data_IF_444916695593
#
_entry.id   IF_444916695593
#
_cell.length_a   1.000
_cell.length_b   1.000
_cell.length_c   1.000
_cell.angle_alpha   90.00
_cell.angle_beta   90.00
_cell.angle_gamma   90.00
#
_symmetry.space_group_name_H-M   'P 1'
#
loop_
_entity.id
_entity.type
_entity.pdbx_description
1 polymer ?
#
# COMPACT_ATOMS: atom_id res chain seq x y z
N UNK A 1 -34.54 -4.98 17.71
CA UNK A 1 -33.94 -4.76 17.25
C UNK A 1 -32.26 -4.94 17.59
N UNK A 2 -31.31 -5.89 16.46
CA UNK A 2 -30.03 -6.40 16.55
C UNK A 2 -29.53 -5.64 16.00
N UNK A 3 -28.05 -4.45 16.61
CA UNK A 3 -27.48 -3.76 15.69
C UNK A 3 -26.52 -4.14 15.73
N UNK A 4 -25.49 -4.64 14.50
CA UNK A 4 -24.52 -5.36 14.43
C UNK A 4 -23.52 -4.28 13.93
N UNK A 5 -22.59 -4.50 14.70
CA UNK A 5 -21.15 -4.22 14.18
C UNK A 5 -20.63 -4.39 13.05
N UNK A 6 -19.63 -3.58 12.74
CA UNK A 6 -19.02 -3.58 11.62
C UNK A 6 -18.12 -4.80 10.90
N UNK A 7 -17.66 -5.48 11.91
CA UNK A 7 -17.01 -6.50 12.24
C UNK A 7 -18.05 -8.22 11.69
N UNK A 8 -19.41 -8.13 12.12
CA UNK A 8 -20.41 -8.75 11.89
C UNK A 8 -21.08 -8.50 10.49
N UNK A 9 -20.80 -7.04 9.99
CA UNK A 9 -21.39 -6.86 9.23
C UNK A 9 -20.70 -7.39 8.22
N UNK A 10 -19.15 -7.12 8.28
CA UNK A 10 -18.50 -7.89 6.88
C UNK A 10 -18.30 -9.26 6.60
N UNK A 11 -18.11 -10.10 7.96
CA UNK A 11 -18.16 -11.64 8.03
C UNK A 11 -19.52 -12.21 7.64
N UNK A 12 -20.63 -11.55 7.42
CA UNK A 12 -21.90 -12.22 7.28
C UNK A 12 -22.39 -11.79 6.08
N UNK A 13 -21.67 -10.29 5.03
CA UNK A 13 -22.59 -10.04 4.26
C UNK A 13 -21.49 -9.33 3.17
N UNK A 14 -20.08 -9.04 3.69
CA UNK A 14 -19.20 -9.02 2.59
C UNK A 14 -18.17 -9.59 2.31
N UNK A 15 -18.00 -10.36 3.06
CA UNK A 15 -16.78 -12.01 2.60
C UNK A 15 -16.89 -12.08 1.72
N UNK A 16 -18.57 -12.26 1.16
CA UNK A 16 -18.67 -13.34 -0.21
C UNK A 16 -18.15 -12.61 -1.33
N UNK A 17 -17.91 -11.60 -1.47
CA UNK A 17 -17.40 -10.95 -2.28
C UNK A 17 -15.99 -11.15 -2.61
N UNK A 18 -15.25 -11.70 -1.59
CA UNK A 18 -14.02 -12.12 -1.68
C UNK A 18 -13.00 -12.23 -2.73
N UNK A 19 -13.64 -13.31 -3.79
CA UNK A 19 -13.45 -13.57 -5.17
C UNK A 19 -12.83 -12.51 -5.90
N UNK A 20 -14.22 -11.78 -5.79
CA UNK A 20 -14.38 -10.26 -6.83
C UNK A 20 -13.28 -9.24 -6.76
N UNK A 21 -13.01 -8.93 -5.09
CA UNK A 21 -12.46 -8.24 -4.89
C UNK A 21 -11.07 -8.56 -5.40
N UNK A 22 -10.26 -9.91 -4.73
CA UNK A 22 -9.27 -10.25 -5.14
C UNK A 22 -8.82 -10.29 -6.31
N UNK A 23 -9.35 -10.40 -7.48
CA UNK A 23 -9.60 -10.48 -8.92
C UNK A 23 -9.38 -9.13 -9.15
N UNK A 24 -9.55 -8.05 -8.62
CA UNK A 24 -9.90 -6.76 -9.34
C UNK A 24 -8.48 -6.01 -8.48
N UNK A 25 -7.94 -7.00 -7.07
CA UNK A 25 -6.90 -6.53 -6.66
C UNK A 25 -5.57 -6.75 -7.45
N UNK A 26 -6.04 -8.57 -8.03
CA UNK A 26 -4.37 -8.71 -8.86
C UNK A 26 -4.40 -8.00 -10.59
N UNK A 27 -5.63 -7.22 -10.56
CA UNK A 27 -5.32 -6.70 -11.98
C UNK A 27 -4.76 -5.54 -11.65
N UNK A 28 -4.41 -5.01 -10.62
CA UNK A 28 -4.20 -3.69 -10.26
C UNK A 28 -2.63 -4.07 -9.84
N UNK A 29 -2.31 -4.91 -9.08
CA UNK A 29 -0.98 -5.58 -8.51
C UNK A 29 -0.76 -6.76 -8.53
N UNK A 30 -0.22 -7.59 -9.73
CA UNK A 30 -0.47 -8.89 -10.05
C UNK A 30 0.15 -9.70 -9.00
N UNK A 31 1.18 -9.12 -7.90
CA UNK A 31 2.32 -10.14 -7.50
C UNK A 31 1.39 -9.96 -5.89
N UNK A 32 0.07 -9.70 -5.73
CA UNK A 32 -0.66 -9.56 -4.45
C UNK A 32 -1.34 -11.19 -4.91
N UNK A 33 -1.29 -11.99 -5.83
CA UNK A 33 -1.91 -13.20 -5.86
C UNK A 33 -0.94 -14.15 -5.50
N UNK A 34 -0.09 -13.87 -4.87
CA UNK A 34 1.20 -14.59 -4.45
C UNK A 34 0.88 -15.21 -2.84
N UNK A 35 -0.06 -13.62 -2.30
CA UNK A 35 -0.55 -13.85 -0.81
C UNK A 35 -1.56 -15.14 -0.25
N UNK A 36 -1.51 -15.48 0.69
CA UNK A 36 -2.22 -16.11 1.77
C UNK A 36 -3.89 -15.68 1.67
N UNK A 37 -4.95 -16.33 1.19
CA UNK A 37 -6.37 -15.76 1.05
C UNK A 37 -6.89 -14.91 2.70
N UNK A 38 -5.92 -15.45 3.70
CA UNK A 38 -6.51 -14.45 4.86
C UNK A 38 -6.13 -13.24 5.07
N UNK A 39 -4.52 -12.96 4.36
CA UNK A 39 -4.04 -11.85 4.25
C UNK A 39 -4.77 -11.08 3.17
N UNK A 40 -5.32 -11.86 1.89
CA UNK A 40 -6.03 -11.06 0.99
C UNK A 40 -7.53 -10.55 1.93
N UNK A 41 -7.96 -11.24 2.92
CA UNK A 41 -9.33 -10.78 3.88
C UNK A 41 -8.75 -9.80 4.71
N UNK A 42 -7.85 -9.78 4.89
CA UNK A 42 -7.28 -8.38 6.00
C UNK A 42 -7.44 -7.13 5.30
N UNK A 43 -6.67 -7.39 3.82
CA UNK A 43 -6.97 -6.39 2.75
C UNK A 43 -8.38 -5.83 2.70
N UNK A 44 -9.57 -6.87 2.18
CA UNK A 44 -10.49 -6.41 2.14
C UNK A 44 -11.65 -6.02 3.53
N UNK A 45 -10.61 -5.96 4.58
CA UNK A 45 -11.42 -5.83 5.91
C UNK A 45 -10.94 -4.50 5.69
N UNK A 46 -9.67 -3.97 5.67
CA UNK A 46 -9.16 -2.48 5.44
C UNK A 46 -10.28 -1.51 4.28
N UNK A 47 -10.31 -2.67 3.37
CA UNK A 47 -11.08 -1.86 2.02
C UNK A 47 -12.54 -1.16 2.65
N UNK A 48 -13.24 -2.44 3.33
CA UNK A 48 -14.48 -2.32 3.90
C UNK A 48 -14.41 -0.75 4.57
N UNK A 49 -12.93 -1.17 5.86
CA UNK A 49 -13.20 -0.13 7.17
C UNK A 49 -13.05 1.37 6.26
N UNK A 50 -12.19 1.74 5.20
CA UNK A 50 -12.03 3.18 4.71
C UNK A 50 -13.33 3.35 3.88
N UNK A 51 -13.97 4.02 3.94
CA UNK A 51 -15.31 5.11 3.10
C UNK A 51 -14.12 4.90 1.98
N UNK A 52 -15.02 4.71 0.48
CA UNK A 52 -14.25 4.56 -0.67
C UNK A 52 -13.98 5.72 -1.34
N UNK A 53 -13.84 6.83 -0.77
CA UNK A 53 -13.16 7.97 -1.12
C UNK A 53 -11.65 8.69 -1.14
N UNK A 54 -10.54 7.87 -0.92
CA UNK A 54 -9.40 7.63 -0.72
C UNK A 54 -8.24 6.67 -0.81
N UNK A 55 -8.90 6.13 -2.41
CA UNK A 55 -7.38 5.02 -2.94
C UNK A 55 -6.60 5.24 -2.37
N UNK A 56 -5.67 6.29 -2.18
CA UNK A 56 -4.35 6.36 -1.72
C UNK A 56 -4.10 5.89 -0.19
N UNK A 57 -4.77 6.43 0.92
CA UNK A 57 -4.71 6.00 2.25
C UNK A 57 -4.83 4.14 2.34
N UNK A 58 -6.10 3.76 1.26
CA UNK A 58 -6.07 2.27 1.42
C UNK A 58 -4.82 1.73 1.08
N UNK A 59 -4.68 2.18 0.40
CA UNK A 59 -2.87 1.57 -0.53
C UNK A 59 -1.88 1.75 0.48
N UNK A 60 -1.70 2.65 1.49
CA UNK A 60 -0.64 2.93 1.94
C UNK A 60 -0.76 2.08 3.12
N UNK A 61 -2.61 1.54 4.08
CA UNK A 61 -2.54 0.97 5.06
C UNK A 61 -2.11 -0.59 4.33
N UNK A 62 -2.32 -0.91 3.28
CA UNK A 62 -2.01 -2.51 2.38
C UNK A 62 -0.85 -2.44 2.58
N UNK A 63 0.11 -1.40 2.20
CA UNK A 63 1.59 -1.52 1.69
C UNK A 63 2.33 -1.74 3.39
N UNK A 64 1.56 -0.95 4.65
CA UNK A 64 2.32 -1.02 5.69
C UNK A 64 1.64 -2.78 6.21
N UNK A 65 0.40 -3.29 5.94
CA UNK A 65 0.25 -4.24 6.49
C UNK A 65 0.86 -5.45 5.68
N UNK A 66 1.12 -5.29 4.71
CA UNK A 66 2.46 -6.14 3.82
C UNK A 66 3.72 -5.99 4.51
N UNK A 67 4.18 -4.69 4.89
CA UNK A 67 5.60 -4.58 5.49
C UNK A 67 5.24 -5.41 7.15
N UNK A 68 4.94 -5.28 7.45
CA UNK A 68 4.75 -6.28 9.43
C UNK A 68 4.69 -7.36 9.13
N UNK A 69 3.91 -8.00 7.84
CA UNK A 69 3.73 -9.62 7.50
C UNK A 69 5.17 -9.93 6.87
N UNK A 70 6.81 -9.14 6.57
CA UNK A 70 7.64 -9.42 5.79
C UNK A 70 7.60 -9.61 4.22
N UNK A 71 6.02 -9.14 3.87
CA UNK A 71 5.75 -9.11 2.34
C UNK A 71 7.37 -8.46 1.40
N UNK A 72 7.91 -8.03 1.67
CA UNK A 72 8.77 -6.73 1.13
C UNK A 72 8.56 -6.27 -0.37
N UNK A 73 8.67 -7.91 -1.12
CA UNK A 73 8.77 -7.37 -2.85
C UNK A 73 7.42 -7.06 -3.20
N UNK A 74 6.30 -7.78 -2.44
CA UNK A 74 4.63 -7.36 -2.83
C UNK A 74 4.21 -5.82 -2.27
N UNK A 75 4.96 -5.27 -1.09
CA UNK A 75 4.79 -4.19 -0.50
C UNK A 75 5.28 -2.98 -1.37
N UNK A 76 6.64 -3.42 -1.76
CA UNK A 76 7.33 -2.50 -3.06
C UNK A 76 5.91 -2.28 -4.24
N UNK A 77 5.83 -3.56 -4.97
CA UNK A 77 5.08 -3.48 -6.13
C UNK A 77 3.69 -2.53 -5.90
N UNK A 78 3.21 -2.76 -4.68
CA UNK A 78 2.31 -2.26 -4.06
C UNK A 78 2.17 -0.20 -4.24
N UNK A 79 3.20 -0.48 -3.77
CA UNK A 79 3.94 1.19 -3.73
C UNK A 79 4.25 2.19 -4.76
N UNK A 80 4.64 1.01 -5.68
CA UNK A 80 4.77 1.35 -7.03
C UNK A 80 3.23 1.65 -7.69
N UNK A 81 2.76 1.26 -8.01
CA UNK A 81 1.28 1.44 -8.25
C UNK A 81 0.68 2.08 -7.25
N UNK A 82 0.43 2.66 -6.46
CA UNK A 82 0.31 3.72 -5.69
C UNK A 82 0.75 5.02 -6.40
N UNK A 83 1.93 4.79 -6.39
CA UNK A 83 2.75 6.25 -7.01
C UNK A 83 2.39 6.45 -8.42
N UNK A 84 2.50 5.67 -9.36
CA UNK A 84 1.89 5.79 -10.86
C UNK A 84 0.73 6.07 -10.94
N UNK A 85 -0.62 5.66 -10.08
CA UNK A 85 -2.06 5.84 -9.81
C UNK A 85 -2.31 7.47 -9.13
N UNK A 86 -0.86 8.29 -8.85
CA UNK A 86 -0.79 9.90 -8.31
C UNK A 86 -0.51 10.30 -8.47
N UNK A 87 0.40 10.55 -10.23
CA UNK A 87 1.79 10.98 -10.22
C UNK A 87 1.74 11.92 -10.26
N UNK A 88 0.44 13.10 -10.40
CA UNK A 88 0.53 14.39 -10.50
C UNK A 88 0.79 15.42 -9.00
N UNK A 89 0.79 14.16 -8.09
CA UNK A 89 0.82 14.87 -6.56
C UNK A 89 1.89 14.90 -5.94
N UNK A 90 3.27 14.57 -6.91
CA UNK A 90 4.70 14.50 -6.22
C UNK A 90 5.34 13.68 -5.23
N UNK A 91 4.76 12.44 -4.66
CA UNK A 91 4.39 12.16 -3.16
C UNK A 91 5.93 11.16 -3.52
N UNK A 92 6.29 10.95 -2.15
CA UNK A 92 7.18 10.01 -2.15
C UNK A 92 7.14 8.61 -0.90
N UNK A 93 7.42 7.17 -1.08
CA UNK A 93 7.16 6.54 -0.27
C UNK A 93 8.40 5.92 0.26
N UNK A 94 8.50 5.87 1.62
CA UNK A 94 9.90 5.29 1.93
C UNK A 94 9.90 3.80 2.55
N UNK A 95 10.20 2.47 2.38
CA UNK A 95 9.93 1.46 2.57
C UNK A 95 11.28 0.78 3.14
N UNK A 96 11.11 0.65 4.18
CA UNK A 96 12.57 0.36 5.18
C UNK A 96 12.63 -1.98 5.43
N UNK A 97 13.61 -2.32 4.80
CA UNK A 97 13.45 -3.83 5.25
C UNK A 97 15.15 -3.42 5.93
N UNK A 98 15.51 -4.63 6.26
CA UNK A 98 16.57 -5.31 6.98
C UNK A 98 18.11 -4.52 7.16
N UNK A 99 18.32 -4.15 5.93
CA UNK A 99 19.61 -3.79 5.50
C UNK A 99 19.32 -2.71 4.69
N UNK A 100 18.47 -2.51 3.61
CA UNK A 100 17.93 -1.60 2.67
C UNK A 100 16.93 -0.83 2.79
N UNK A 101 17.23 0.14 2.16
CA UNK A 101 15.70 1.38 2.05
C UNK A 101 15.53 1.65 1.02
N UNK A 102 14.09 1.54 0.73
CA UNK A 102 13.66 2.06 -0.89
C UNK A 102 12.61 3.29 -0.85
N UNK A 103 13.05 4.22 -1.61
CA UNK A 103 12.89 5.26 -1.61
C UNK A 103 11.77 5.56 -3.14
N UNK A 104 10.29 5.46 -3.45
CA UNK A 104 10.11 5.31 -4.52
C UNK A 104 9.35 7.28 -4.47
N UNK A 105 9.25 7.74 -5.58
CA UNK A 105 8.98 8.91 -6.02
C UNK A 105 8.54 8.56 -6.97
N UNK A 106 7.34 9.67 -6.96
CA UNK A 106 6.39 9.87 -8.40
C UNK A 106 6.71 11.13 -8.74
N UNK A 107 7.26 10.83 -10.44
CA UNK A 107 7.51 12.05 -10.98
C UNK A 107 6.52 12.72 -12.44
N UNK A 108 6.52 12.99 -12.88
CA UNK A 108 5.18 13.44 -14.08
C UNK A 108 5.63 12.51 -15.14
N UNK A 109 5.06 11.50 -15.14
CA UNK A 109 4.88 10.30 -15.85
C UNK A 109 5.59 8.98 -15.95
N UNK A 110 6.51 9.17 -15.03
CA UNK A 110 7.04 7.49 -14.33
C UNK A 110 7.60 7.86 -12.60
N UNK A 111 7.52 6.88 -12.00
CA UNK A 111 8.15 6.33 -10.90
C UNK A 111 9.79 6.08 -10.82
N UNK A 112 10.02 6.68 -9.92
CA UNK A 112 11.81 6.30 -9.46
C UNK A 112 11.94 5.78 -8.77
N UNK A 113 12.63 4.46 -8.38
CA UNK A 113 12.87 4.07 -7.27
C UNK A 113 14.98 4.32 -6.77
N UNK A 114 14.98 4.62 -5.49
CA UNK A 114 16.24 4.84 -5.06
C UNK A 114 16.20 3.78 -3.86
N UNK A 115 17.39 3.43 -3.70
CA UNK A 115 18.15 2.51 -3.01
C UNK A 115 19.14 2.89 -1.94
N UNK A 116 18.66 2.98 -0.42
CA UNK A 116 19.51 3.12 0.40
C UNK A 116 20.49 2.51 1.37
N UNK A 117 21.44 2.71 1.89
CA UNK A 117 21.62 1.71 2.92
C UNK A 117 21.37 2.48 4.34
N UNK A 118 20.93 3.45 4.54
CA UNK A 118 20.14 3.71 5.46
C UNK A 118 19.01 4.93 5.63
N UNK A 119 18.23 4.47 6.67
CA UNK A 119 17.18 5.71 6.83
C UNK A 119 17.33 7.24 6.52
N UNK A 120 18.30 7.08 6.95
CA UNK A 120 18.82 8.58 7.46
C UNK A 120 19.19 9.36 6.28
N UNK A 121 19.92 8.48 5.38
CA UNK A 121 20.11 8.91 3.77
C UNK A 121 19.08 9.13 2.98
N UNK A 122 17.95 8.18 3.01
CA UNK A 122 16.96 8.08 2.32
C UNK A 122 16.07 8.94 2.98
N UNK A 123 16.13 9.71 4.24
CA UNK A 123 15.50 11.15 4.65
C UNK A 123 16.23 12.25 4.28
N UNK A 124 17.71 12.73 4.24
CA UNK A 124 17.93 13.38 3.60
C UNK A 124 17.95 13.51 2.47
N UNK A 125 18.02 12.33 1.59
CA UNK A 125 17.78 12.57 -0.24
C UNK A 125 15.99 13.46 0.17
N UNK A 126 15.30 12.56 0.39
CA UNK A 126 13.93 12.88 0.30
C UNK A 126 13.52 14.74 0.40
N UNK A 127 14.35 14.70 1.30
CA UNK A 127 14.26 16.24 1.87
C UNK A 127 15.22 17.18 0.70
N UNK A 128 16.00 16.95 0.26
CA UNK A 128 16.95 17.08 -0.84
C UNK A 128 15.87 17.81 -2.10
N UNK A 129 14.82 16.97 -2.25
CA UNK A 129 14.18 17.12 -3.26
C UNK A 129 13.10 17.89 -3.26
N UNK A 130 12.82 18.98 -3.87
CA UNK A 130 12.40 20.35 -3.37
C UNK A 130 10.61 19.43 -3.99
N UNK A 131 9.56 19.81 -2.99
CA UNK A 131 8.11 19.59 -3.97
C UNK A 131 7.67 18.41 -3.56
N UNK A 132 8.58 17.09 -2.81
CA UNK A 132 8.08 16.14 -3.02
C UNK A 132 7.84 15.43 -1.33
N UNK A 133 6.06 15.14 -1.17
CA UNK A 133 5.95 15.13 0.02
C UNK A 133 6.17 13.55 0.30
N UNK A 134 7.02 13.37 1.42
CA UNK A 134 7.92 12.08 1.59
C UNK A 134 6.82 11.26 2.76
N UNK A 135 6.06 10.20 2.54
CA UNK A 135 5.95 9.01 3.91
C UNK A 135 6.66 8.38 3.96
N UNK A 136 6.80 8.16 5.25
CA UNK A 136 7.20 6.49 5.79
C UNK A 136 6.22 5.57 6.22
N UNK A 137 6.59 4.56 5.54
CA UNK A 137 5.87 3.46 6.48
C UNK A 137 7.12 2.43 6.58
N UNK A 138 7.19 2.70 8.14
CA UNK A 138 7.66 1.49 9.21
C UNK A 138 7.14 0.30 9.16
#
# INVERSE_FOLDING_TARGET
MTILSSEEIFNIYVSDQLDKFSLALYANVPSLSSLPEETIKRIYKEYYNFDCEFSFYFWLEVIKLLKENNYTRVSRDAAEHLLMSFEESNYGIIISGNNTHYLYISLKGYGELYEFKSVDECKKFAKSQREIFAVYVA
#
